data_IF_952489145794
#
_entry.id   IF_952489145794
#
_cell.length_a   1.000
_cell.length_b   1.000
_cell.length_c   1.000
_cell.angle_alpha   90.00
_cell.angle_beta   90.00
_cell.angle_gamma   90.00
#
_symmetry.space_group_name_H-M   'P 1'
#
loop_
_entity.id
_entity.type
_entity.pdbx_description
1 polymer ?
#
# COMPACT_ATOMS: atom_id res chain seq x y z
N UNK A 1 -36.00 28.38 -4.61
CA UNK A 1 -35.86 27.28 -4.24
C UNK A 1 -33.93 27.36 -4.65
N UNK A 2 -33.42 28.18 -4.20
CA UNK A 2 -31.82 27.88 -4.85
C UNK A 2 -31.05 26.86 -4.96
N UNK A 3 -30.79 26.75 -5.75
CA UNK A 3 -29.76 25.36 -5.88
C UNK A 3 -28.59 25.56 -5.32
N UNK A 4 -28.06 24.97 -3.96
CA UNK A 4 -26.68 24.88 -3.20
C UNK A 4 -25.74 24.25 -4.51
N UNK A 5 -25.00 25.04 -4.83
CA UNK A 5 -23.54 24.44 -5.77
C UNK A 5 -22.95 23.02 -4.74
N UNK A 6 -23.23 21.82 -5.01
CA UNK A 6 -22.56 20.62 -4.57
C UNK A 6 -20.88 21.46 -5.03
N UNK A 7 -20.18 21.48 -3.64
CA UNK A 7 -19.05 21.24 -3.77
C UNK A 7 -18.35 19.99 -4.37
N UNK A 8 -17.44 20.38 -5.44
CA UNK A 8 -16.82 18.95 -5.66
C UNK A 8 -15.54 19.29 -4.54
N UNK A 9 -15.52 18.29 -3.31
CA UNK A 9 -14.12 18.27 -2.30
C UNK A 9 -13.44 17.40 -2.86
N UNK A 10 -12.44 18.20 -3.42
CA UNK A 10 -11.42 17.75 -3.32
C UNK A 10 -10.48 17.09 -2.64
N UNK A 11 -10.09 15.84 -2.50
CA UNK A 11 -9.41 15.36 -1.05
C UNK A 11 -8.23 15.74 -0.49
N UNK A 12 -8.41 16.16 0.39
CA UNK A 12 -7.00 16.67 1.27
C UNK A 12 -5.61 16.52 0.78
N UNK A 13 -4.78 16.54 0.49
CA UNK A 13 -3.51 16.65 -0.01
C UNK A 13 -2.72 15.92 1.17
N UNK A 14 -2.14 14.62 1.00
CA UNK A 14 -1.27 14.04 2.30
C UNK A 14 0.11 14.67 2.91
N UNK A 15 0.11 14.79 3.92
CA UNK A 15 0.81 15.21 4.47
C UNK A 15 2.58 14.76 3.81
N UNK A 16 2.69 13.58 4.36
CA UNK A 16 3.75 12.58 3.48
C UNK A 16 3.44 12.05 1.90
N UNK A 17 3.71 12.58 1.28
CA UNK A 17 3.64 11.61 -0.12
C UNK A 17 4.30 10.34 -0.35
N UNK A 18 5.04 9.96 0.83
CA UNK A 18 5.77 8.63 0.54
C UNK A 18 6.14 8.46 1.97
N UNK A 19 5.45 6.89 2.50
CA UNK A 19 5.82 6.29 3.77
C UNK A 19 7.27 6.28 4.28
N UNK A 20 7.98 6.41 3.81
CA UNK A 20 9.24 6.35 3.99
C UNK A 20 9.57 7.54 4.64
N UNK A 21 9.47 8.58 3.90
CA UNK A 21 9.83 9.95 5.09
C UNK A 21 9.06 10.23 6.07
N UNK A 22 7.55 9.77 6.07
CA UNK A 22 6.76 9.34 7.31
C UNK A 22 7.40 8.61 8.06
N UNK A 23 7.91 7.62 8.51
CA UNK A 23 8.82 6.85 9.00
C UNK A 23 9.85 7.35 9.84
N UNK A 24 11.29 8.03 8.73
CA UNK A 24 12.28 8.40 9.28
C UNK A 24 12.10 9.94 10.08
N UNK A 25 10.80 10.92 9.52
CA UNK A 25 11.15 12.12 9.78
C UNK A 25 10.13 12.03 11.09
N UNK A 26 8.92 11.09 10.87
CA UNK A 26 7.85 11.36 11.71
C UNK A 26 7.60 9.97 12.94
N UNK A 27 7.63 8.91 12.53
CA UNK A 27 6.90 7.64 12.74
C UNK A 27 8.24 6.73 13.92
N UNK A 28 9.76 6.32 13.42
CA UNK A 28 10.54 5.93 13.87
C UNK A 28 11.15 6.72 15.83
N UNK A 29 11.01 8.10 15.47
CA UNK A 29 11.54 8.66 16.52
C UNK A 29 10.37 8.74 17.65
N UNK A 30 9.50 7.94 17.38
CA UNK A 30 8.32 7.82 18.50
C UNK A 30 8.62 6.60 19.44
N UNK A 31 9.39 5.17 18.71
CA UNK A 31 9.54 4.13 19.71
C UNK A 31 11.18 4.11 20.24
N UNK A 32 11.25 4.49 21.62
CA UNK A 32 12.37 4.37 22.00
C UNK A 32 12.19 2.44 22.94
N UNK A 33 12.48 1.42 22.57
CA UNK A 33 12.90 0.27 22.83
C UNK A 33 13.97 -0.31 23.10
N UNK A 34 14.19 -1.09 24.10
CA UNK A 34 15.48 -1.24 25.10
C UNK A 34 15.88 -2.78 24.19
N UNK A 35 16.66 -2.45 22.59
CA UNK A 35 16.90 -3.85 21.97
C UNK A 35 17.30 -4.50 22.15
N UNK A 36 17.19 -6.22 22.13
CA UNK A 36 17.89 -7.25 22.73
C UNK A 36 19.13 -7.36 21.39
N UNK A 37 20.30 -7.77 21.84
CA UNK A 37 20.87 -8.70 20.84
C UNK A 37 20.76 -10.16 20.06
N UNK A 38 19.75 -10.76 20.69
CA UNK A 38 19.02 -11.92 20.45
C UNK A 38 17.92 -12.16 20.83
N UNK A 39 17.44 -13.45 20.32
CA UNK A 39 16.16 -13.87 20.87
C UNK A 39 15.63 -14.38 21.70
N UNK A 40 15.05 -13.67 22.55
CA UNK A 40 13.95 -13.98 24.07
C UNK A 40 13.21 -13.65 24.66
N UNK A 41 12.58 -14.21 24.99
CA UNK A 41 10.77 -14.09 24.97
C UNK A 41 11.19 -12.52 26.02
N UNK A 42 10.30 -12.12 25.86
CA UNK A 42 9.73 -10.45 26.80
C UNK A 42 10.76 -9.95 26.72
N UNK A 43 11.81 -9.77 25.43
CA UNK A 43 12.55 -8.84 24.78
C UNK A 43 11.88 -8.35 23.14
N UNK A 44 12.78 -6.57 23.12
CA UNK A 44 12.59 -6.51 21.91
C UNK A 44 13.54 -6.70 20.71
N UNK A 45 13.36 -6.80 19.13
CA UNK A 45 14.45 -6.77 18.43
C UNK A 45 14.03 -5.77 17.58
N UNK A 46 14.96 -5.12 16.39
CA UNK A 46 14.89 -4.54 15.69
C UNK A 46 16.15 -4.53 13.81
N UNK A 47 15.34 -5.25 13.18
CA UNK A 47 16.22 -5.08 11.78
C UNK A 47 16.84 -3.97 11.31
N UNK A 48 17.88 -3.40 11.10
CA UNK A 48 18.20 -1.94 10.33
C UNK A 48 17.77 -1.99 9.44
N UNK A 49 17.59 -3.40 8.70
CA UNK A 49 17.60 -3.34 7.15
C UNK A 49 15.69 -3.71 7.08
N UNK A 50 15.15 -3.35 8.05
CA UNK A 50 13.55 -3.51 8.25
C UNK A 50 12.81 -3.94 6.72
N UNK A 51 13.16 -3.17 5.98
CA UNK A 51 12.50 -2.96 4.52
C UNK A 51 12.75 -4.31 3.50
N UNK A 52 13.76 -5.11 3.78
CA UNK A 52 13.84 -6.55 3.60
C UNK A 52 12.87 -7.98 4.01
N UNK A 53 11.87 -7.39 5.54
CA UNK A 53 11.03 -8.07 5.71
C UNK A 53 9.63 -7.67 5.50
N UNK A 54 9.18 -7.94 4.14
CA UNK A 54 7.94 -7.66 3.95
C UNK A 54 6.67 -7.47 4.31
N UNK A 55 6.41 -8.12 5.56
CA UNK A 55 5.54 -8.15 6.51
C UNK A 55 5.71 -6.87 7.36
N UNK A 56 6.88 -6.44 7.54
CA UNK A 56 7.32 -5.22 8.28
C UNK A 56 6.87 -4.13 7.34
N UNK A 57 7.46 -3.78 6.44
CA UNK A 57 6.97 -2.84 5.18
C UNK A 57 5.94 -2.56 5.15
N UNK A 58 4.94 -3.87 4.50
CA UNK A 58 3.31 -3.72 4.62
C UNK A 58 2.87 -3.18 5.42
N UNK A 59 2.69 -3.60 6.69
CA UNK A 59 2.65 -2.86 8.11
C UNK A 59 2.75 -1.43 8.19
N UNK A 60 3.57 -1.38 8.18
CA UNK A 60 4.62 0.17 8.16
C UNK A 60 3.15 1.19 7.11
N UNK A 61 3.56 0.37 5.96
CA UNK A 61 2.88 1.32 4.98
C UNK A 61 1.19 1.64 5.53
N UNK A 62 1.14 0.24 5.76
CA UNK A 62 -0.24 0.41 6.46
C UNK A 62 -0.77 1.34 7.67
N UNK A 63 0.15 1.57 8.35
CA UNK A 63 -0.16 2.21 9.55
C UNK A 63 -0.04 3.90 9.28
N UNK A 64 0.68 4.40 7.91
CA UNK A 64 0.99 5.59 7.64
C UNK A 64 -0.55 6.42 6.71
N UNK A 65 -0.71 4.79 5.64
CA UNK A 65 -2.18 5.30 5.61
C UNK A 65 -3.36 5.57 6.49
N UNK A 66 -3.22 4.81 7.48
CA UNK A 66 -4.30 5.27 8.37
C UNK A 66 -4.25 5.98 9.49
N UNK A 67 -2.63 6.69 9.43
CA UNK A 67 -1.94 8.18 9.86
C UNK A 67 -2.82 9.36 9.61
N UNK A 68 -2.59 9.30 8.21
CA UNK A 68 -3.20 10.24 7.19
C UNK A 68 -4.34 10.36 7.27
N UNK A 69 -5.29 9.36 7.68
CA UNK A 69 -6.38 9.39 7.36
C UNK A 69 -6.96 9.65 9.33
N UNK A 70 -6.32 9.41 10.09
CA UNK A 70 -6.53 9.74 11.55
C UNK A 70 -6.48 11.40 11.55
N UNK A 71 -4.78 11.89 10.98
CA UNK A 71 -4.71 13.42 10.98
C UNK A 71 -5.70 14.54 10.41
N UNK A 72 -6.53 14.01 9.21
CA UNK A 72 -7.42 15.23 8.86
C UNK A 72 -9.14 14.63 9.81
N UNK A 73 -9.12 14.02 10.35
CA UNK A 73 -10.83 13.55 10.77
C UNK A 73 -11.04 14.62 11.97
N UNK A 74 -12.04 14.79 11.43
CA UNK A 74 -12.48 16.21 12.73
C UNK A 74 -12.24 15.87 14.36
N UNK A 75 -12.46 14.51 14.33
CA UNK A 75 -12.63 13.86 15.98
C UNK A 75 -11.12 13.75 16.88
N UNK A 76 -11.73 14.97 17.55
CA UNK A 76 -10.10 14.89 18.55
C UNK A 76 -9.56 13.59 18.68
N UNK A 77 -10.19 12.63 19.10
CA UNK A 77 -9.60 11.15 19.80
C UNK A 77 -9.42 10.68 18.31
N UNK A 78 -9.34 10.76 17.27
CA UNK A 78 -8.54 9.80 16.31
C UNK A 78 -7.32 9.64 15.85
N UNK A 79 -6.64 10.45 16.02
CA UNK A 79 -4.91 10.41 16.29
C UNK A 79 -5.01 9.12 17.69
N UNK A 80 -5.50 9.51 18.53
CA UNK A 80 -5.26 8.99 20.25
C UNK A 80 -5.78 7.29 19.70
N UNK A 81 -6.68 7.34 19.02
CA UNK A 81 -7.37 6.00 18.71
C UNK A 81 -6.63 5.04 17.55
N UNK A 82 -6.15 5.76 16.39
CA UNK A 82 -4.91 5.55 15.70
C UNK A 82 -3.62 4.31 16.40
N UNK A 83 -3.34 5.09 17.75
CA UNK A 83 -2.21 4.76 18.58
C UNK A 83 -3.04 3.46 18.82
N UNK A 84 -4.13 3.50 19.98
CA UNK A 84 -4.34 2.44 20.34
C UNK A 84 -4.48 1.22 19.94
N UNK A 85 -5.05 1.58 18.46
CA UNK A 85 -5.82 0.50 17.55
C UNK A 85 -4.55 -0.32 16.84
N UNK A 86 -4.24 0.76 15.95
CA UNK A 86 -3.21 0.26 14.74
C UNK A 86 -1.71 0.59 14.98
N UNK A 87 -1.63 1.33 15.70
CA UNK A 87 0.34 1.99 15.85
C UNK A 87 1.13 0.48 16.78
N UNK A 88 0.23 1.09 17.78
CA UNK A 88 1.48 0.12 19.11
C UNK A 88 0.70 -1.16 19.40
N UNK A 89 -0.37 -2.27 18.97
CA UNK A 89 -0.43 -3.27 18.74
C UNK A 89 0.42 -3.68 17.39
N UNK A 90 0.36 -3.02 16.44
CA UNK A 90 1.09 -3.37 14.60
C UNK A 90 2.83 -3.15 15.69
N UNK A 91 3.69 -2.92 16.03
CA UNK A 91 4.71 -2.42 16.31
C UNK A 91 5.14 -3.26 17.75
N UNK A 92 3.90 -3.78 18.67
CA UNK A 92 4.35 -4.85 19.70
C UNK A 92 4.54 -6.11 19.04
N UNK A 93 3.89 -6.52 17.32
CA UNK A 93 4.36 -7.94 17.26
C UNK A 93 5.73 -8.32 16.33
N UNK A 94 5.54 -6.55 15.35
CA UNK A 94 6.98 -6.15 14.74
C UNK A 94 7.83 -6.73 15.92
N UNK A 95 8.25 -5.84 16.91
CA UNK A 95 9.62 -5.72 17.56
C UNK A 95 9.72 -7.01 18.94
N UNK A 96 8.59 -8.12 18.84
CA UNK A 96 8.58 -9.22 19.15
C UNK A 96 9.89 -9.79 19.24
N UNK A 97 11.10 -10.51 19.96
CA UNK A 97 12.41 -11.16 19.91
C UNK A 97 12.21 -12.44 19.09
N UNK A 98 10.85 -12.93 20.31
CA UNK A 98 10.85 -14.29 20.32
C UNK A 98 9.89 -14.58 18.86
N UNK A 99 9.12 -14.19 18.62
CA UNK A 99 8.08 -14.31 17.92
C UNK A 99 7.63 -13.66 16.41
N UNK A 100 8.39 -12.30 16.59
CA UNK A 100 8.49 -10.98 15.17
C UNK A 100 8.81 -11.48 14.53
N UNK A 101 8.96 -11.02 13.01
CA UNK A 101 9.09 -11.24 11.77
C UNK A 101 10.37 -11.37 11.61
N UNK A 102 10.97 -10.48 13.21
CA UNK A 102 12.95 -10.37 12.61
C UNK A 102 13.67 -10.81 13.93
N UNK A 103 12.84 -11.72 14.69
CA UNK A 103 13.05 -12.75 15.52
C UNK A 103 14.27 -12.97 15.21
N UNK A 104 15.08 -13.42 14.09
CA UNK A 104 16.17 -13.75 13.69
C UNK A 104 17.34 -12.70 13.62
N UNK A 105 17.13 -11.51 13.49
CA UNK A 105 17.52 -10.30 13.37
C UNK A 105 18.37 -9.76 14.62
N UNK A 106 19.29 -8.76 14.27
CA UNK A 106 19.55 -8.19 15.47
C UNK A 106 19.86 -6.82 14.89
N UNK A 107 19.92 -5.62 15.89
CA UNK A 107 19.85 -4.26 15.37
C UNK A 107 21.55 -4.48 14.59
N UNK A 108 22.34 -5.28 14.59
CA UNK A 108 23.46 -5.04 13.54
C UNK A 108 23.70 -6.35 12.78
N UNK A 109 22.56 -7.50 12.54
CA UNK A 109 22.87 -8.49 11.79
C UNK A 109 21.70 -8.71 11.32
N UNK A 110 21.40 -8.39 9.78
CA UNK A 110 19.90 -9.15 9.53
C UNK A 110 20.04 -10.45 8.63
N UNK A 111 19.49 -11.24 9.03
CA UNK A 111 19.24 -12.86 8.75
C UNK A 111 18.25 -13.44 7.82
N UNK A 112 18.25 -13.16 6.97
CA UNK A 112 16.55 -13.76 6.29
C UNK A 112 15.76 -14.84 6.39
N UNK A 113 14.63 -14.72 6.23
CA UNK A 113 13.62 -15.79 6.93
C UNK A 113 12.94 -15.80 5.42
N UNK A 114 12.85 -17.59 5.22
CA UNK A 114 12.17 -17.86 4.11
C UNK A 114 10.52 -17.41 4.30
N UNK A 115 10.25 -17.45 3.11
CA UNK A 115 8.56 -16.74 3.10
C UNK A 115 7.57 -18.01 3.81
N UNK A 116 6.49 -18.07 4.15
CA UNK A 116 5.50 -19.42 4.16
C UNK A 116 5.96 -20.11 2.76
N UNK A 117 6.00 -21.95 3.40
CA UNK A 117 6.23 -22.54 2.22
C UNK A 117 4.31 -22.74 1.73
N UNK A 118 4.33 -22.57 0.74
CA UNK A 118 3.09 -22.45 -0.38
C UNK A 118 3.17 -23.74 -1.67
N UNK A 119 2.26 -24.45 -1.81
CA UNK A 119 2.18 -25.55 -2.63
C UNK A 119 1.15 -24.60 -3.35
N UNK A 120 1.32 -24.23 -4.95
CA UNK A 120 0.07 -23.36 -6.04
C UNK A 120 -0.79 -24.26 -5.39
N UNK A 121 -2.29 -23.12 -5.80
CA UNK A 121 -3.53 -23.86 -5.98
C UNK A 121 -4.07 -24.73 -6.91
N UNK A 122 -4.56 -25.76 -7.13
CA UNK A 122 -4.61 -26.22 -8.31
C UNK A 122 -5.64 -25.58 -9.29
N UNK A 123 -5.62 -25.59 -10.48
CA UNK A 123 -6.87 -25.36 -11.18
C UNK A 123 -8.02 -25.54 -10.92
N UNK A 124 -8.99 -24.73 -11.11
CA UNK A 124 -9.93 -24.81 -10.44
C UNK A 124 -10.33 -24.78 -9.68
N UNK A 125 -9.73 -24.81 -8.27
CA UNK A 125 -10.03 -24.82 -7.02
C UNK A 125 -11.04 -23.78 -6.56
N UNK A 126 -10.19 -22.45 -6.71
CA UNK A 126 -10.68 -21.69 -7.00
C UNK A 126 -11.70 -20.84 -8.33
N UNK A 127 -12.91 -21.12 -8.53
CA UNK A 127 -13.51 -20.53 -9.72
C UNK A 127 -13.44 -19.16 -9.41
N UNK A 128 -12.86 -18.56 -11.21
CA UNK A 128 -12.96 -17.31 -10.93
C UNK A 128 -14.40 -16.57 -10.83
N UNK A 129 -14.84 -15.55 -10.37
CA UNK A 129 -15.79 -15.03 -10.35
C UNK A 129 -16.36 -14.36 -11.77
N UNK A 130 -17.39 -14.89 -12.27
CA UNK A 130 -18.22 -14.20 -13.66
C UNK A 130 -17.69 -12.78 -13.24
N UNK A 131 -17.02 -12.33 -14.85
CA UNK A 131 -16.90 -10.89 -14.52
C UNK A 131 -18.30 -10.18 -14.94
N UNK A 132 -18.77 -9.23 -14.03
CA UNK A 132 -20.18 -8.76 -13.95
C UNK A 132 -20.22 -8.33 -15.39
N UNK A 133 -21.40 -8.55 -16.31
CA UNK A 133 -21.01 -8.17 -17.62
C UNK A 133 -21.43 -6.95 -17.62
N UNK A 134 -20.98 -5.55 -18.21
CA UNK A 134 -21.52 -4.31 -18.65
C UNK A 134 -22.79 -3.76 -18.73
N UNK A 135 -23.62 -3.84 -17.60
CA UNK A 135 -24.90 -3.10 -18.19
C UNK A 135 -25.16 -2.48 -18.79
N UNK A 136 -25.51 -2.45 -20.06
CA UNK A 136 -25.73 -1.61 -21.29
C UNK A 136 -26.69 -0.74 -20.56
N UNK A 137 -26.33 0.30 -20.16
CA UNK A 137 -27.06 1.85 -20.13
C UNK A 137 -27.92 1.65 -20.91
N UNK A 138 -29.32 1.35 -21.29
CA UNK A 138 -29.89 2.13 -21.67
C UNK A 138 -29.81 2.95 -22.46
N UNK A 139 -29.44 3.79 -23.25
CA UNK A 139 -29.93 5.01 -23.24
C UNK A 139 -30.66 5.75 -24.32
N UNK A 140 -31.69 5.52 -23.40
CA UNK A 140 -33.63 6.05 -24.23
C UNK A 140 -32.61 7.31 -25.07
N UNK A 141 -32.55 7.63 -26.50
CA UNK A 141 -32.34 8.35 -27.04
C UNK A 141 -33.50 9.34 -27.69
N UNK A 142 -33.53 10.30 -27.39
CA UNK A 142 -34.48 11.25 -27.93
C UNK A 142 -33.45 11.92 -28.79
N UNK A 143 -34.21 12.25 -29.97
CA UNK A 143 -34.17 12.15 -31.69
C UNK A 143 -32.80 13.84 -31.63
N UNK A 144 -32.48 13.63 -32.37
CA UNK A 144 -31.28 14.46 -33.43
C UNK A 144 -31.82 13.91 -35.02
N UNK A 145 -32.38 15.35 -36.07
CA UNK A 145 -32.27 15.17 -37.27
C UNK A 145 -31.19 15.79 -37.76
N UNK A 146 -30.61 14.87 -38.89
CA UNK A 146 -29.59 14.83 -39.79
C UNK A 146 -29.23 16.21 -40.88
N UNK A 147 -27.71 15.88 -40.50
CA UNK A 147 -27.17 16.68 -42.06
C UNK A 147 -25.85 16.44 -42.26
N UNK A 148 -25.69 15.67 -43.39
CA UNK A 148 -24.39 15.20 -43.68
C UNK A 148 -23.37 15.67 -44.71
N UNK A 149 -21.91 15.38 -44.42
CA UNK A 149 -21.02 15.79 -45.35
C UNK A 149 -19.56 15.85 -44.79
N UNK A 150 -18.08 15.17 -45.23
CA UNK A 150 -18.34 14.20 -45.97
C UNK A 150 -16.56 14.25 -46.05
N UNK A 151 -15.81 13.12 -45.98
CA UNK A 151 -14.71 12.55 -46.73
C UNK A 151 -12.87 13.33 -46.14
N UNK A 152 -11.81 12.63 -46.12
CA UNK A 152 -11.84 11.69 -46.68
C UNK A 152 -9.72 11.77 -45.70
N UNK A 153 -9.36 10.69 -45.26
CA UNK A 153 -8.44 9.66 -45.50
C UNK A 153 -6.60 10.88 -44.78
N UNK A 154 -5.95 10.08 -44.00
CA UNK A 154 -4.40 10.31 -43.75
C UNK A 154 -3.80 9.43 -43.01
N UNK A 155 -3.61 8.01 -43.13
CA UNK A 155 -2.84 6.93 -42.42
C UNK A 155 -1.43 7.54 -41.95
N UNK A 156 -0.81 7.18 -40.30
CA UNK A 156 0.50 7.15 -40.25
C UNK A 156 0.99 5.66 -39.77
N UNK A 157 1.54 5.02 -40.25
CA UNK A 157 2.46 3.75 -39.89
C UNK A 157 3.33 3.72 -38.40
N UNK A 158 3.01 2.44 -37.56
CA UNK A 158 3.36 1.67 -36.75
C UNK A 158 5.11 2.15 -36.68
N UNK A 159 5.65 2.23 -35.74
CA UNK A 159 7.25 1.35 -35.55
C UNK A 159 6.68 1.09 -34.09
N UNK A 160 7.23 -0.25 -34.70
CA UNK A 160 7.84 -1.38 -33.52
C UNK A 160 9.51 -0.76 -33.57
N UNK A 161 10.05 -0.94 -32.26
CA UNK A 161 11.14 -1.83 -31.64
C UNK A 161 11.42 -1.49 -30.42
N UNK A 162 11.08 -2.20 -29.10
CA UNK A 162 12.17 -3.25 -28.42
C UNK A 162 13.73 -3.10 -28.18
N UNK A 163 13.50 -2.94 -27.02
CA UNK A 163 14.92 -3.76 -26.34
C UNK A 163 14.59 -3.15 -24.99
N UNK A 164 14.17 -4.18 -23.86
CA UNK A 164 14.95 -5.50 -23.38
C UNK A 164 16.50 -5.34 -23.09
N UNK A 165 16.83 -5.16 -21.88
CA UNK A 165 18.22 -4.82 -21.29
C UNK A 165 17.83 -5.68 -19.52
N UNK A 166 17.71 -6.95 -20.14
CA UNK A 166 17.85 -7.90 -18.80
C UNK A 166 20.02 -7.79 -18.64
N UNK A 167 20.26 -7.32 -17.54
CA UNK A 167 21.03 -8.35 -16.80
C UNK A 167 21.94 -7.44 -15.64
N UNK A 168 22.11 -8.13 -14.62
CA UNK A 168 23.49 -8.04 -13.99
C UNK A 168 23.02 -7.58 -12.62
N UNK A 169 22.93 -8.60 -11.43
CA UNK A 169 23.33 -8.87 -9.82
C UNK A 169 25.16 -9.06 -9.90
N UNK A 170 25.77 -7.85 -9.79
CA UNK A 170 26.50 -8.18 -8.71
C UNK A 170 27.25 -6.79 -7.65
N UNK A 171 27.58 -7.34 -6.21
CA UNK A 171 27.63 -7.13 -5.26
C UNK A 171 26.55 -6.37 -4.64
#
# INVERSE_FOLDING_TARGET
MSSEPESDTEAPALAYPWFVDWLDDWFFPQYTLRLASGNREGTHTWCSEWWRHRVVAVRLAALWQAWEAARITPDGSAMDSWWLMHADPTMRVLTDAANGPMWRCTPQRHDPVATLPVKPVPPGFFPRPATPEPVSATRTGNTATSSPNGQTAGGRPSTDTVTDLDDGLEL
#
